data_IF_509472011655
#
_entry.id   IF_509472011655
#
_cell.length_a   1.000
_cell.length_b   1.000
_cell.length_c   1.000
_cell.angle_alpha   90.00
_cell.angle_beta   90.00
_cell.angle_gamma   90.00
#
_symmetry.space_group_name_H-M   'P 1'
#
loop_
_entity.id
_entity.type
_entity.pdbx_description
1 polymer ?
#
# COMPACT_ATOMS: atom_id res chain seq x y z
N UNK A 1 -1.28 1.77 -2.59
CA UNK A 1 0.37 2.41 -2.80
C UNK A 1 0.45 2.76 -1.74
N UNK A 2 1.60 2.84 -0.98
CA UNK A 2 2.18 2.94 0.46
C UNK A 2 3.24 4.39 0.29
N UNK A 3 3.30 5.42 0.39
CA UNK A 3 3.91 6.19 0.15
C UNK A 3 5.07 6.55 1.98
N UNK A 4 5.95 7.12 1.48
CA UNK A 4 7.39 7.06 2.81
C UNK A 4 6.11 7.94 3.68
N UNK A 5 6.78 7.76 5.26
CA UNK A 5 6.10 8.47 6.01
C UNK A 5 6.75 8.63 7.19
N UNK A 6 7.63 9.71 7.66
CA UNK A 6 8.45 10.14 8.57
C UNK A 6 7.88 10.33 10.04
N UNK A 7 6.46 10.52 9.75
CA UNK A 7 6.01 10.56 11.47
C UNK A 7 5.45 9.49 11.83
N UNK A 8 5.48 8.05 11.44
CA UNK A 8 4.90 6.84 11.56
C UNK A 8 6.01 6.24 11.94
N UNK A 9 6.60 5.43 12.98
CA UNK A 9 7.21 4.42 13.52
C UNK A 9 7.26 2.84 12.52
N UNK A 10 8.71 2.70 11.98
CA UNK A 10 8.42 1.41 11.05
C UNK A 10 7.80 0.27 11.81
N UNK A 11 7.80 0.16 13.09
CA UNK A 11 6.83 -1.11 13.93
C UNK A 11 5.50 -0.75 13.56
N UNK A 12 4.84 0.38 13.65
CA UNK A 12 3.79 0.72 13.48
C UNK A 12 3.18 0.47 12.10
N UNK A 13 3.82 0.61 11.19
CA UNK A 13 3.39 1.03 9.82
C UNK A 13 3.56 -0.87 9.36
N UNK A 14 3.79 -1.81 10.19
CA UNK A 14 4.03 -3.29 9.83
C UNK A 14 2.70 -3.82 10.53
N UNK A 15 2.33 -3.11 11.95
CA UNK A 15 1.55 -3.52 12.20
C UNK A 15 -0.14 -3.16 11.46
N UNK A 16 -0.09 -2.06 11.41
CA UNK A 16 -1.13 -1.80 10.25
C UNK A 16 -1.26 -2.28 8.94
N UNK A 17 -0.44 -2.46 8.56
CA UNK A 17 -0.41 -3.65 7.31
C UNK A 17 -0.85 -4.78 7.44
N UNK A 18 -0.52 -5.47 8.58
CA UNK A 18 -1.20 -6.98 9.00
C UNK A 18 -2.50 -6.53 9.43
N UNK A 19 -2.96 -5.73 9.92
CA UNK A 19 -4.08 -5.43 10.62
C UNK A 19 -5.37 -5.15 9.41
N UNK A 20 -5.05 -4.63 8.55
CA UNK A 20 -5.73 -3.94 7.35
C UNK A 20 -6.03 -4.54 5.80
N UNK A 21 -4.65 -5.85 5.72
CA UNK A 21 -4.40 -5.97 4.46
C UNK A 21 -4.71 -7.49 4.73
N UNK A 22 -5.43 -8.42 4.24
CA UNK A 22 -5.95 -9.79 4.35
C UNK A 22 -4.49 -10.36 3.60
N UNK A 23 -4.14 -11.54 4.03
CA UNK A 23 -3.01 -12.12 3.45
C UNK A 23 -2.03 -11.64 3.80
N UNK A 24 -1.60 -10.22 4.70
CA UNK A 24 0.24 -9.85 4.79
C UNK A 24 0.55 -10.83 5.99
N UNK A 25 1.72 -10.75 5.48
CA UNK A 25 2.73 -11.72 6.32
C UNK A 25 3.73 -10.64 6.91
N UNK A 26 4.16 -10.78 7.96
CA UNK A 26 5.33 -9.92 8.67
C UNK A 26 6.80 -9.49 7.43
N UNK A 27 6.65 -10.45 6.61
CA UNK A 27 7.82 -10.77 6.01
C UNK A 27 7.71 -9.76 4.90
N UNK A 28 6.39 -9.57 4.19
CA UNK A 28 5.94 -8.65 3.49
C UNK A 28 5.77 -7.16 3.60
N UNK A 29 4.98 -7.38 4.94
CA UNK A 29 4.80 -5.64 5.38
C UNK A 29 6.31 -5.01 5.62
N UNK A 30 7.28 -5.65 6.13
CA UNK A 30 8.52 -5.12 6.41
C UNK A 30 9.08 -5.19 5.02
N UNK A 31 9.38 -5.65 3.63
CA UNK A 31 9.91 -5.42 2.53
C UNK A 31 9.11 -4.45 1.94
N UNK A 32 7.42 -4.24 2.06
CA UNK A 32 6.55 -2.45 2.12
C UNK A 32 7.45 -2.18 2.46
N UNK A 33 7.65 -1.73 3.82
CA UNK A 33 7.64 -0.96 4.33
C UNK A 33 9.17 -0.06 4.27
N UNK A 34 10.16 -1.32 3.63
CA UNK A 34 11.47 -0.84 3.67
C UNK A 34 11.62 -0.23 1.92
N UNK A 35 10.62 -0.74 1.14
CA UNK A 35 10.18 -0.02 -0.27
C UNK A 35 10.05 1.14 -0.15
N UNK A 36 9.13 1.54 0.51
CA UNK A 36 8.51 2.91 0.55
C UNK A 36 9.52 3.88 0.93
N UNK A 37 10.62 3.46 2.13
CA UNK A 37 11.60 3.85 2.52
C UNK A 37 12.19 4.70 1.99
N UNK A 38 13.22 3.27 0.85
CA UNK A 38 14.22 3.83 0.22
C UNK A 38 13.71 4.12 -1.46
N UNK A 39 12.38 4.24 -1.51
CA UNK A 39 12.08 4.82 -2.88
C UNK A 39 10.84 5.88 -2.82
N UNK A 40 10.46 5.88 -1.44
CA UNK A 40 9.30 6.94 -1.46
C UNK A 40 8.07 6.50 -1.79
N UNK A 41 8.18 5.09 -2.09
CA UNK A 41 6.38 4.86 -2.97
C UNK A 41 6.56 3.17 -2.82
N UNK A 42 5.85 2.36 -2.16
CA UNK A 42 5.27 0.99 -2.01
C UNK A 42 4.31 0.49 -2.98
N UNK A 43 4.22 -0.68 -3.72
CA UNK A 43 3.00 -1.35 -3.62
C UNK A 43 3.09 -2.37 -2.94
N UNK A 44 1.45 -2.28 -2.24
CA UNK A 44 1.49 -3.01 -0.61
C UNK A 44 0.31 -3.98 -1.40
N UNK A 45 -0.42 -3.92 -2.48
CA UNK A 45 -1.45 -5.10 -2.77
C UNK A 45 -1.73 -4.82 -4.14
N UNK A 46 -2.05 -5.28 -5.13
CA UNK A 46 -3.03 -5.50 -6.41
C UNK A 46 -4.39 -6.20 -6.83
N UNK A 47 -5.32 -5.68 -6.48
CA UNK A 47 -6.61 -6.19 -6.70
C UNK A 47 -7.89 -5.27 -6.99
N UNK A 48 -8.57 -5.89 -7.12
CA UNK A 48 -9.85 -5.04 -7.58
C UNK A 48 -9.88 -3.54 -6.99
N UNK A 49 -10.52 -2.62 -7.77
CA UNK A 49 -10.38 -1.26 -7.47
C UNK A 49 -11.39 -0.93 -6.00
N UNK A 50 -12.51 -1.65 -6.19
CA UNK A 50 -13.25 -1.56 -4.49
C UNK A 50 -12.53 -1.70 -3.73
N UNK A 51 -11.81 -3.04 -3.49
CA UNK A 51 -11.12 -3.30 -2.36
C UNK A 51 -9.96 -2.49 -2.59
N UNK A 52 -9.35 -1.92 -3.68
CA UNK A 52 -7.80 -1.01 -3.42
C UNK A 52 -8.48 0.35 -2.53
N UNK A 53 -10.08 0.39 -2.86
CA UNK A 53 -10.50 1.81 -2.34
C UNK A 53 -10.73 1.79 -0.68
N UNK A 54 -11.14 0.51 -0.28
CA UNK A 54 -11.48 -0.22 0.83
C UNK A 54 -10.33 -0.12 1.85
N UNK A 55 -9.35 -0.80 1.33
CA UNK A 55 -7.77 -0.81 2.07
C UNK A 55 -7.38 0.60 2.27
N UNK A 56 -7.27 1.27 1.32
CA UNK A 56 -6.50 2.45 1.04
C UNK A 56 -6.92 3.50 2.27
N UNK A 57 -8.29 3.33 2.04
CA UNK A 57 -8.87 4.15 3.61
C UNK A 57 -8.62 3.82 5.06
N UNK A 58 -8.69 2.39 4.47
CA UNK A 58 -8.10 1.65 6.13
C UNK A 58 -6.85 2.23 6.55
N UNK A 59 -5.77 2.29 5.59
CA UNK A 59 -4.50 2.64 6.19
C UNK A 59 -4.59 4.47 6.44
N UNK A 60 -5.32 4.87 5.82
CA UNK A 60 -5.58 6.49 6.02
C UNK A 60 -6.06 6.06 7.25
N UNK A 61 -6.77 6.04 7.33
CA UNK A 61 -7.79 6.18 8.79
C UNK A 61 -6.85 5.42 10.43
N UNK A 62 -5.58 4.85 10.00
CA UNK A 62 -4.80 4.51 10.83
C UNK A 62 -3.87 5.86 11.09
N UNK A 63 -3.57 6.20 9.73
CA UNK A 63 -2.37 7.77 10.03
C UNK A 63 -1.47 7.23 8.76
N UNK A 64 -1.34 6.17 7.86
CA UNK A 64 -0.73 6.22 6.98
C UNK A 64 -0.71 6.95 5.66
N UNK A 65 0.11 7.40 4.73
CA UNK A 65 -0.04 8.06 3.95
C UNK A 65 -0.10 6.93 1.98
N UNK A 66 -1.55 7.14 1.97
CA UNK A 66 -1.71 5.50 0.62
C UNK A 66 -2.66 6.23 0.00
N UNK A 67 -2.25 6.01 -1.55
CA UNK A 67 -3.05 6.06 -2.40
C UNK A 67 -3.17 4.56 -3.25
N UNK A 68 -4.07 4.91 -4.36
CA UNK A 68 -4.93 3.87 -5.69
C UNK A 68 -4.14 4.48 -6.69
N UNK A 69 -3.75 3.10 -7.58
CA UNK A 69 -2.86 3.91 -9.04
C UNK A 69 -3.55 2.34 -9.92
N UNK A 70 -3.66 2.49 -11.05
CA UNK A 70 -4.01 1.72 -11.96
C UNK A 70 -2.92 0.28 -12.22
N UNK A 71 -2.99 -0.68 -11.79
CA UNK A 71 -2.37 -1.87 -11.91
C UNK A 71 -2.17 -1.98 -13.71
N UNK A 72 -0.52 -2.44 -13.51
CA UNK A 72 -0.30 -1.97 -15.18
C UNK A 72 0.65 -0.98 -15.64
N UNK A 73 0.70 -0.27 -14.28
CA UNK A 73 1.29 1.36 -14.72
C UNK A 73 0.21 2.37 -15.99
N UNK A 74 -0.05 2.14 -16.26
CA UNK A 74 -0.90 3.45 -17.18
C UNK A 74 -1.23 2.50 -18.13
N UNK A 75 -0.49 1.85 -18.29
CA UNK A 75 -0.71 1.15 -19.63
C UNK A 75 -2.23 0.86 -19.30
N UNK A 76 -2.50 0.74 -19.03
CA UNK A 76 -3.24 0.21 -19.23
C UNK A 76 -4.34 1.00 -19.95
N UNK A 77 -4.30 0.84 -20.34
CA UNK A 77 -5.16 1.44 -20.59
C UNK A 77 -5.38 0.67 -21.62
N UNK A 78 -4.60 0.69 -21.23
CA UNK A 78 -5.48 0.33 -22.12
C UNK A 78 -6.37 -0.69 -22.75
N UNK A 79 -6.32 -0.72 -22.63
CA UNK A 79 -7.14 -0.45 -22.89
C UNK A 79 -8.00 -0.80 -23.30
N UNK A 80 -8.26 -1.31 -24.19
CA UNK A 80 -8.96 -1.25 -24.48
C UNK A 80 -9.67 -1.62 -25.59
N UNK A 81 -9.35 -1.37 -25.00
CA UNK A 81 -9.55 -1.35 -25.54
C UNK A 81 -10.28 -1.92 -26.01
#
# INVERSE_FOLDING_TARGET
MLHNDDNNRREYVVQVLLKCIPGMTVDIAVNVMNEAHNHGLACVITCAQDDAESYCEKLRANGLISSIEPAGGGGGKDVPE
#
